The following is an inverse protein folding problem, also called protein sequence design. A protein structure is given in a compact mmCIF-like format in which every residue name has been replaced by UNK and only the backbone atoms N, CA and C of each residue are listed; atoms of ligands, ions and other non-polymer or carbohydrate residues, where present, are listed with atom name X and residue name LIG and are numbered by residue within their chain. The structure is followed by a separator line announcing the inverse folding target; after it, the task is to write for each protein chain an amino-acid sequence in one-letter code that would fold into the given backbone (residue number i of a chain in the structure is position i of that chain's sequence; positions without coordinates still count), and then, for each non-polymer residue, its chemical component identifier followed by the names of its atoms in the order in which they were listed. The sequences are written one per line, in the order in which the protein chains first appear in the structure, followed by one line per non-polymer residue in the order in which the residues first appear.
data_IF_204096283804
#
_entry.id   IF_204096283804
#
_cell.length_a   1.000
_cell.length_b   1.000
_cell.length_c   1.000
_cell.angle_alpha   90.00
_cell.angle_beta   90.00
_cell.angle_gamma   90.00
#
_symmetry.space_group_name_H-M   'P 1'
#
loop_
_entity.id
_entity.type
_entity.pdbx_description
1 polymer ?
#
# COMPACT_ATOMS: atom_id res chain seq x y z
N UNK A 1 -2.27 18.00 0.73
CA UNK A 1 -1.67 17.37 2.44
C UNK A 1 -0.77 16.45 2.39
N UNK A 2 0.41 16.58 2.75
CA UNK A 2 1.45 15.38 2.39
C UNK A 2 0.83 14.23 3.27
N UNK A 3 1.14 13.45 2.66
CA UNK A 3 0.67 11.65 3.31
C UNK A 3 2.25 11.07 4.28
N UNK A 4 2.70 12.58 5.05
CA UNK A 4 4.16 12.10 6.01
C UNK A 4 3.93 10.53 6.05
N UNK A 5 3.35 9.93 6.36
CA UNK A 5 4.15 8.26 6.59
C UNK A 5 4.22 7.73 5.08
N UNK A 6 3.21 7.60 4.12
CA UNK A 6 3.51 7.31 2.76
C UNK A 6 4.94 7.76 2.20
N UNK A 7 5.13 9.10 2.27
CA UNK A 7 6.05 10.02 1.90
C UNK A 7 7.47 9.84 2.29
N UNK A 8 7.78 9.35 3.51
CA UNK A 8 8.42 9.12 3.99
C UNK A 8 9.09 7.65 3.76
N UNK A 9 8.29 6.68 3.41
CA UNK A 9 8.51 5.15 2.60
C UNK A 9 8.66 5.54 1.38
N UNK A 10 8.22 6.05 0.74
CA UNK A 10 8.65 5.91 -0.89
C UNK A 10 9.83 6.88 -1.39
N UNK A 11 10.37 8.11 -0.43
CA UNK A 11 11.25 8.53 -0.56
C UNK A 11 12.41 7.38 -0.43
N UNK A 12 12.63 6.67 0.84
CA UNK A 12 13.36 5.66 0.78
C UNK A 12 13.49 4.44 0.26
N UNK A 13 12.93 4.58 -0.82
CA UNK A 13 12.72 3.22 -1.85
C UNK A 13 13.45 3.49 -2.93
N UNK A 14 14.85 3.69 -2.75
CA UNK A 14 15.94 3.44 -3.67
C UNK A 14 16.06 2.29 -4.75
N UNK A 15 15.63 1.36 -4.78
CA UNK A 15 15.63 -0.22 -5.37
C UNK A 15 14.48 -0.77 -5.76
N UNK A 16 13.68 -0.65 -6.42
CA UNK A 16 12.21 -0.74 -6.21
C UNK A 16 11.77 -2.85 -6.77
N UNK A 17 13.27 -2.71 -7.49
CA UNK A 17 13.34 -4.74 -7.48
C UNK A 17 13.24 -5.13 -5.91
N UNK A 18 13.69 -4.33 -5.06
CA UNK A 18 14.35 -5.30 -3.92
C UNK A 18 13.58 -5.72 -2.79
N UNK A 19 13.08 -7.27 -2.77
CA UNK A 19 12.12 -7.42 -1.84
C UNK A 19 11.54 -6.67 -0.60
N UNK A 20 10.47 -6.65 -0.54
CA UNK A 20 9.37 -6.31 0.41
C UNK A 20 9.35 -7.48 1.71
N UNK A 21 8.50 -8.20 1.17
CA UNK A 21 7.90 -9.24 1.94
C UNK A 21 7.68 -10.38 1.12
N UNK A 22 7.73 -11.75 1.65
CA UNK A 22 7.68 -13.36 1.28
C UNK A 22 5.88 -13.61 2.28
N UNK A 23 5.23 -14.08 1.06
CA UNK A 23 3.43 -14.53 1.99
C UNK A 23 4.25 -16.15 2.29
N UNK A 24 3.04 -16.56 3.14
CA UNK A 24 3.17 -18.04 2.92
C UNK A 24 2.76 -19.09 1.81
N UNK A 25 2.25 -18.44 0.89
CA UNK A 25 1.88 -19.05 -0.33
C UNK A 25 2.90 -19.26 -1.10
N UNK A 26 4.06 -18.52 -0.83
CA UNK A 26 5.24 -18.15 -1.26
C UNK A 26 5.46 -17.79 -2.64
N UNK A 27 4.13 -16.46 -2.79
CA UNK A 27 4.70 -15.20 -3.42
C UNK A 27 5.72 -14.25 -2.81
N UNK A 28 6.38 -13.24 -3.52
CA UNK A 28 7.26 -12.40 -3.34
C UNK A 28 6.92 -11.15 -3.67
N UNK A 29 6.88 -10.19 -3.21
CA UNK A 29 6.63 -8.73 -3.18
C UNK A 29 7.51 -7.62 -3.11
N UNK A 30 7.94 -7.13 -4.23
CA UNK A 30 9.15 -6.28 -3.78
C UNK A 30 8.51 -4.23 -3.89
N UNK A 31 9.22 -3.66 -3.45
CA UNK A 31 8.87 -2.14 -3.39
C UNK A 31 8.22 -1.47 -4.26
N UNK A 32 8.63 -2.06 -5.04
CA UNK A 32 8.03 -1.56 -6.84
C UNK A 32 6.33 -1.84 -6.74
N UNK A 33 6.15 -3.18 -6.79
CA UNK A 33 4.70 -3.98 -6.48
C UNK A 33 3.88 -3.42 -5.36
N UNK A 34 4.64 -3.04 -3.80
CA UNK A 34 4.27 -2.08 -3.09
C UNK A 34 3.31 -0.74 -3.29
N UNK A 35 4.26 -0.32 -4.29
CA UNK A 35 4.16 1.22 -4.91
C UNK A 35 2.77 1.70 -5.59
N UNK A 36 3.13 0.06 -6.74
CA UNK A 36 2.46 -0.36 -7.52
C UNK A 36 0.80 -0.31 -7.23
N UNK A 37 0.08 -1.47 -6.17
CA UNK A 37 -0.74 -1.87 -5.21
C UNK A 37 -0.69 -0.44 -4.40
N UNK A 38 -0.20 -0.04 -3.67
CA UNK A 38 -0.92 0.97 -2.95
C UNK A 38 -1.81 2.16 -3.49
N UNK A 39 -0.76 2.47 -4.50
CA UNK A 39 -1.43 3.49 -5.84
C UNK A 39 -2.98 2.89 -6.17
N UNK A 40 -3.27 1.47 -6.64
CA UNK A 40 -4.37 1.00 -7.69
C UNK A 40 -5.84 1.24 -6.14
N UNK A 41 -5.13 1.16 -5.08
CA UNK A 41 -6.16 0.66 -4.02
C UNK A 41 -6.80 2.22 -3.75
N UNK A 42 -5.58 3.38 -3.08
CA UNK A 42 -5.72 4.61 -3.07
C UNK A 42 -6.74 5.28 -4.34
N UNK A 43 -6.63 5.15 -5.46
CA UNK A 43 -7.63 5.18 -6.39
C UNK A 43 -8.84 4.77 -6.42
N UNK A 44 -9.00 3.52 -6.06
CA UNK A 44 -10.23 2.53 -5.81
C UNK A 44 -10.89 3.68 -5.02
N UNK A 45 -10.58 3.74 -3.47
CA UNK A 45 -10.56 4.52 -2.60
C UNK A 45 -11.70 6.16 -2.91
N UNK A 46 -10.70 6.80 -3.77
CA UNK A 46 -11.36 8.23 -4.59
C UNK A 46 -12.37 7.77 -5.25
N UNK A 47 -12.47 6.73 -5.96
CA UNK A 47 -13.60 6.46 -6.63
C UNK A 47 -14.86 6.03 -6.04
N UNK A 48 -14.17 5.35 -4.73
CA UNK A 48 -15.58 5.16 -3.82
C UNK A 48 -16.05 6.63 -3.37
N UNK A 49 -15.55 7.59 -3.35
CA UNK A 49 -15.92 9.10 -2.52
C UNK A 49 -15.38 8.98 -1.35
N UNK A 50 -13.86 8.36 -1.24
CA UNK A 50 -12.87 8.69 0.33
C UNK A 50 -11.96 10.11 -0.31
N UNK A 51 -12.08 10.79 0.63
CA UNK A 51 -11.75 12.25 0.40
C UNK A 51 -10.96 12.62 1.74
N UNK A 52 -10.06 12.84 1.69
CA UNK A 52 -8.79 13.39 2.15
C UNK A 52 -9.34 13.90 4.01
N UNK A 53 -8.53 12.57 5.11
CA UNK A 53 -9.27 12.72 6.38
C UNK A 53 -10.48 12.08 6.83
N UNK A 54 -11.40 11.58 5.83
CA UNK A 54 -11.98 10.03 6.33
C UNK A 54 -11.89 8.77 6.28
N UNK A 55 -12.20 8.32 7.42
CA UNK A 55 -11.94 7.09 7.85
C UNK A 55 -12.73 5.75 7.21
N UNK A 56 -11.70 5.01 6.42
CA UNK A 56 -11.72 3.68 6.19
C UNK A 56 -11.56 2.59 7.18
N UNK A 57 -13.21 1.94 7.29
CA UNK A 57 -12.71 0.77 8.60
C UNK A 57 -12.85 -0.51 7.60
N UNK A 58 -11.57 -1.22 7.94
CA UNK A 58 -11.40 -2.57 7.15
C UNK A 58 -11.26 -4.00 7.92
N UNK A 59 -12.56 -4.55 7.59
CA UNK A 59 -12.17 -5.90 8.43
C UNK A 59 -11.54 -7.04 7.52
N UNK A 60 -10.48 -7.69 7.39
CA UNK A 60 -10.29 -8.51 6.19
C UNK A 60 -9.01 -9.63 6.65
N UNK A 61 -8.77 -10.44 6.35
CA UNK A 61 -8.21 -11.66 6.81
C UNK A 61 -6.32 -10.85 6.61
N UNK A 62 -5.78 -11.56 7.63
CA UNK A 62 -4.29 -10.99 7.10
C UNK A 62 -3.67 -11.65 5.54
N UNK A 63 -3.40 -10.36 5.22
CA UNK A 63 -3.06 -10.74 3.99
C UNK A 63 -1.88 -9.53 3.40
N UNK A 64 -1.34 -10.07 2.22
CA UNK A 64 -0.11 -8.61 2.03
C UNK A 64 -1.40 -7.04 1.65
N UNK A 65 -2.17 -7.58 0.54
CA UNK A 65 -3.29 -6.58 0.29
C UNK A 65 -3.37 -5.80 1.35
N UNK A 66 -4.06 -6.10 2.80
CA UNK A 66 -4.46 -5.85 3.68
C UNK A 66 -3.40 -4.52 3.96
N UNK A 67 -1.91 -5.25 3.83
CA UNK A 67 -0.58 -4.02 4.65
C UNK A 67 -0.95 -2.76 3.41
N UNK A 68 -0.61 -3.01 2.06
CA UNK A 68 -0.94 -1.93 1.13
C UNK A 68 -1.93 -1.37 0.82
N UNK A 69 -3.32 -1.55 1.84
CA UNK A 69 -4.25 -0.55 1.22
C UNK A 69 -4.24 0.53 2.45
N UNK A 70 -2.81 0.10 3.53
CA UNK A 70 -3.00 0.65 5.07
C UNK A 70 -2.03 1.86 4.61
N UNK A 71 -1.45 1.73 3.30
CA UNK A 71 0.11 2.70 2.71
C UNK A 71 -0.82 3.79 1.46
#
# INVERSE_FOLDING_TARGET
MSNHLFDAFRARVTAPQRLLMRTDDGRSLTYGDMLARSAQLAHALVQSGVAPGDCVAVQVEKSPEAVLLYL
#
